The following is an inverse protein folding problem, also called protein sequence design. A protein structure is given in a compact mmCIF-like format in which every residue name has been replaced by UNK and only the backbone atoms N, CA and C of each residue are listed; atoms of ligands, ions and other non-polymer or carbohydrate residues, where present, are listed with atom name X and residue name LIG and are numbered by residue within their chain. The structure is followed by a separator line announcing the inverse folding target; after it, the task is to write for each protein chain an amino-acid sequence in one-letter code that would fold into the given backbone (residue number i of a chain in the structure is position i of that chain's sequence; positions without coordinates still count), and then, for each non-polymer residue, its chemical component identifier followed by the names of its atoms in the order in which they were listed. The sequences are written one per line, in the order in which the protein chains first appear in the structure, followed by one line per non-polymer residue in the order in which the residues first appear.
data_IF_548871769573
#
_entry.id   IF_548871769573
#
_cell.length_a   1.000
_cell.length_b   1.000
_cell.length_c   1.000
_cell.angle_alpha   90.00
_cell.angle_beta   90.00
_cell.angle_gamma   90.00
#
_symmetry.space_group_name_H-M   'P 1'
#
loop_
_entity.id
_entity.type
_entity.pdbx_description
1 polymer ?
#
# COMPACT_ATOMS: atom_id res chain seq x y z
N UNK A 1 -6.70 16.84 0.86
CA UNK A 1 -6.95 15.99 1.29
C UNK A 1 -6.50 15.13 0.31
N UNK A 2 -6.21 13.67 0.67
CA UNK A 2 -5.58 12.81 -0.09
C UNK A 2 -6.47 12.30 -0.50
N UNK A 3 -7.09 12.16 -2.14
CA UNK A 3 -7.97 11.39 -2.61
C UNK A 3 -8.07 9.60 -2.28
N UNK A 4 -9.41 9.59 -2.36
CA UNK A 4 -9.81 8.15 -1.45
C UNK A 4 -9.06 7.14 -2.51
N UNK A 5 -9.10 7.17 -3.72
CA UNK A 5 -8.51 6.47 -4.70
C UNK A 5 -6.77 6.23 -4.63
N UNK A 6 -6.50 7.17 -3.84
CA UNK A 6 -4.61 7.42 -3.38
C UNK A 6 -4.21 5.75 -2.55
N UNK A 7 -5.14 5.89 -1.69
CA UNK A 7 -5.44 4.92 -0.54
C UNK A 7 -5.91 3.37 -1.07
N UNK A 8 -6.76 3.41 -1.89
CA UNK A 8 -7.41 2.13 -2.48
C UNK A 8 -6.04 1.55 -3.21
N UNK A 9 -5.33 2.10 -3.94
CA UNK A 9 -4.02 1.88 -4.69
C UNK A 9 -2.97 1.47 -4.17
N UNK A 10 -2.27 1.98 -3.09
CA UNK A 10 -1.87 1.57 -1.92
C UNK A 10 -1.94 0.72 -1.31
N UNK A 11 -3.37 0.00 -0.68
CA UNK A 11 -3.82 -1.30 -0.50
C UNK A 11 -3.75 -2.08 -1.28
N UNK A 12 -3.86 -1.93 -3.09
CA UNK A 12 -4.09 -2.77 -3.68
C UNK A 12 -2.71 -3.49 -3.70
N UNK A 13 -1.37 -2.35 -3.42
CA UNK A 13 0.14 -2.67 -4.14
C UNK A 13 0.59 -3.97 -2.67
N UNK A 14 -0.29 -3.41 -1.53
CA UNK A 14 -0.20 -4.51 -0.14
C UNK A 14 -0.37 -6.16 -0.80
N UNK A 15 -1.63 -5.57 -1.49
CA UNK A 15 -2.47 -7.21 -1.42
C UNK A 15 -1.66 -7.90 -2.32
N UNK A 16 -1.15 -6.81 -3.25
CA UNK A 16 -0.32 -8.03 -4.78
C UNK A 16 0.89 -8.12 -4.18
N UNK A 17 1.82 -7.59 -3.21
CA UNK A 17 2.80 -8.11 -2.43
C UNK A 17 2.79 -9.19 -1.80
N UNK A 18 1.31 -9.28 -0.99
CA UNK A 18 1.33 -10.55 -0.77
C UNK A 18 1.00 -11.70 -0.94
N UNK A 19 0.14 -11.20 -2.51
CA UNK A 19 0.19 -12.78 -3.34
C UNK A 19 1.22 -12.98 -3.71
N UNK A 20 2.10 -12.04 -4.19
CA UNK A 20 3.86 -12.52 -4.85
C UNK A 20 3.93 -13.40 -3.48
N UNK A 21 3.44 -13.52 -2.80
CA UNK A 21 4.37 -14.15 -1.61
C UNK A 21 4.06 -15.35 -0.80
N UNK A 22 2.47 -15.52 -1.74
CA UNK A 22 1.45 -16.76 -1.48
C UNK A 22 0.30 -16.72 -0.55
N UNK A 23 0.69 -15.41 -0.08
CA UNK A 23 -0.61 -14.88 1.21
C UNK A 23 -1.88 -14.80 0.48
N UNK A 24 -2.91 -15.06 1.72
CA UNK A 24 -4.22 -14.48 0.78
C UNK A 24 -4.34 -13.22 1.83
N UNK A 25 -5.44 -12.57 1.45
CA UNK A 25 -5.57 -11.51 1.95
C UNK A 25 -6.43 -11.70 3.28
N UNK A 26 -7.14 -12.99 3.76
CA UNK A 26 -7.44 -13.17 5.42
C UNK A 26 -6.05 -13.48 6.54
N UNK A 27 -4.92 -13.79 5.27
CA UNK A 27 -3.76 -14.46 6.42
C UNK A 27 -2.59 -12.84 6.48
N UNK A 28 -2.85 -11.75 5.04
CA UNK A 28 -2.37 -10.45 5.66
C UNK A 28 -2.92 -10.33 6.62
N UNK A 29 -4.36 -10.19 6.65
CA UNK A 29 -4.84 -9.07 8.00
C UNK A 29 -4.99 -9.87 9.16
N UNK A 30 -4.34 -10.99 9.28
CA UNK A 30 -4.27 -12.01 10.34
C UNK A 30 -2.84 -11.86 10.67
N UNK A 31 -2.01 -11.75 9.79
CA UNK A 31 -0.38 -11.29 10.01
C UNK A 31 0.04 -10.11 10.90
N UNK A 32 -1.15 -9.54 10.26
CA UNK A 32 -1.29 -7.59 10.95
C UNK A 32 -2.27 -7.30 12.20
N UNK A 33 -2.62 -8.47 12.96
CA UNK A 33 -3.07 -8.82 13.89
C UNK A 33 -4.46 -7.81 13.92
N UNK A 34 -5.10 -7.97 12.64
CA UNK A 34 -6.33 -7.76 12.47
C UNK A 34 -7.30 -8.33 12.33
N UNK A 35 -8.56 -7.97 12.00
CA UNK A 35 -10.17 -8.86 11.35
C UNK A 35 -9.51 -9.54 10.27
N UNK A 36 -9.90 -10.92 9.76
CA UNK A 36 -9.70 -11.61 8.22
C UNK A 36 -10.60 -10.58 7.03
N UNK A 37 -11.38 -9.91 7.54
CA UNK A 37 -12.44 -8.89 6.81
C UNK A 37 -11.78 -8.01 6.59
N UNK A 38 -10.62 -6.78 7.08
CA UNK A 38 -10.32 -5.70 7.34
C UNK A 38 -10.13 -5.64 6.04
N UNK A 39 -9.39 -6.31 5.08
CA UNK A 39 -8.95 -5.99 3.92
C UNK A 39 -9.57 -5.72 2.76
N UNK A 40 -10.54 -6.76 2.97
CA UNK A 40 -12.36 -6.60 1.88
C UNK A 40 -12.92 -5.48 2.12
N UNK A 41 -13.20 -4.73 3.71
CA UNK A 41 -13.82 -3.56 4.20
C UNK A 41 -13.26 -2.50 3.54
N UNK A 42 -11.84 -2.76 3.99
CA UNK A 42 -11.41 -1.57 3.47
C UNK A 42 -10.93 -1.02 1.68
N UNK A 43 -11.13 -1.97 1.08
CA UNK A 43 -11.33 -1.51 -0.58
C UNK A 43 -12.52 -1.23 -0.87
N UNK A 44 -13.82 -1.62 0.22
CA UNK A 44 -14.97 -1.16 -0.44
C UNK A 44 -15.01 -0.08 0.02
N UNK A 45 -14.37 0.71 1.26
CA UNK A 45 -14.46 2.03 2.01
C UNK A 45 -13.27 1.72 2.30
N UNK A 46 -12.36 2.80 1.63
CA UNK A 46 -10.81 3.07 1.79
C UNK A 46 -10.81 4.14 3.27
N UNK A 47 -11.52 3.93 4.17
CA UNK A 47 -11.02 4.29 5.55
C UNK A 47 -10.54 3.87 6.86
N UNK A 48 -9.21 3.55 6.25
CA UNK A 48 -8.33 2.71 7.22
C UNK A 48 -7.48 3.48 7.38
N UNK A 49 -7.03 3.81 9.03
CA UNK A 49 -6.37 4.60 9.87
C UNK A 49 -5.15 4.16 9.29
N UNK A 50 -3.76 5.12 9.73
CA UNK A 50 -2.36 5.08 9.32
C UNK A 50 -1.80 3.92 9.91
N UNK A 51 -2.50 4.06 11.40
CA UNK A 51 -1.70 3.06 12.08
C UNK A 51 -2.76 1.32 11.38
N UNK A 52 -3.18 1.04 11.11
CA UNK A 52 -3.98 -0.51 10.50
C UNK A 52 -2.86 -0.49 8.84
N UNK A 53 -3.32 0.99 8.48
CA UNK A 53 -2.46 0.99 6.57
C UNK A 53 -1.26 -0.07 7.49
N UNK A 54 -0.35 0.74 8.54
CA UNK A 54 1.40 0.58 8.69
C UNK A 54 1.14 -0.82 8.84
N UNK A 55 0.71 -1.62 9.83
CA UNK A 55 0.49 -2.58 10.21
C UNK A 55 0.19 -3.69 9.06
N UNK A 56 -0.89 -3.63 7.93
CA UNK A 56 -1.29 -4.34 6.48
C UNK A 56 0.15 -4.39 5.78
N UNK A 57 0.58 -3.42 5.46
CA UNK A 57 2.34 -3.16 4.94
C UNK A 57 3.21 -3.85 5.57
N UNK A 58 3.79 -3.53 6.67
CA UNK A 58 4.71 -4.51 7.65
C UNK A 58 4.17 -6.05 7.41
N UNK A 59 2.84 -6.51 7.77
CA UNK A 59 2.74 -7.64 7.14
C UNK A 59 3.12 -8.53 5.80
N UNK A 60 3.46 -7.85 5.02
CA UNK A 60 4.20 -8.02 3.60
C UNK A 60 5.21 -7.73 3.39
N UNK A 61 5.90 -7.33 4.03
CA UNK A 61 7.69 -6.80 4.36
C UNK A 61 7.84 -5.11 3.46
N UNK A 62 6.62 -4.25 3.81
CA UNK A 62 6.81 -3.21 3.23
C UNK A 62 6.51 -1.99 4.70
N UNK A 63 6.85 -0.70 4.08
CA UNK A 63 6.68 0.40 4.86
C UNK A 63 6.53 1.43 4.74
N UNK A 64 5.56 2.26 5.29
CA UNK A 64 4.81 3.50 4.40
C UNK A 64 5.94 4.39 4.73
N UNK A 65 6.35 5.29 4.21
CA UNK A 65 7.36 6.58 4.07
C UNK A 65 6.81 7.99 3.14
N UNK A 66 7.48 8.98 4.03
CA UNK A 66 7.08 9.88 3.21
C UNK A 66 7.77 10.56 2.14
N UNK A 67 7.83 10.60 0.96
CA UNK A 67 8.69 10.78 -0.08
C UNK A 67 8.89 12.48 -0.44
N UNK A 68 9.82 13.01 -0.94
CA UNK A 68 9.69 14.77 -1.29
C UNK A 68 8.31 14.57 -2.48
N UNK A 69 7.33 15.35 -2.42
CA UNK A 69 6.73 15.87 -3.31
C UNK A 69 7.47 16.98 -4.56
N UNK A 70 8.55 16.53 -4.98
CA UNK A 70 8.82 17.26 -6.61
C UNK A 70 9.09 16.24 -7.41
N UNK A 71 8.21 16.87 -8.87
CA UNK A 71 8.47 15.99 -9.94
C UNK A 71 9.47 16.21 -10.37
N UNK A 72 10.04 16.68 -10.58
CA UNK A 72 11.64 16.53 -11.21
C UNK A 72 12.08 15.29 -10.30
N UNK A 73 12.23 14.70 -9.39
CA UNK A 73 12.48 13.76 -8.60
C UNK A 73 12.09 12.77 -9.59
N UNK A 74 10.94 12.44 -9.40
CA UNK A 74 10.27 11.18 -10.00
C UNK A 74 10.36 11.13 -11.66
N UNK A 75 10.75 12.27 -12.46
CA UNK A 75 11.38 11.84 -13.62
C UNK A 75 12.56 11.29 -13.76
N UNK A 76 13.73 11.13 -12.79
CA UNK A 76 14.96 11.01 -12.52
C UNK A 76 14.87 9.42 -12.01
N UNK A 77 14.06 9.13 -11.16
CA UNK A 77 13.83 7.66 -10.74
C UNK A 77 13.09 6.73 -11.58
N UNK A 78 12.72 7.24 -12.23
CA UNK A 78 12.15 6.32 -13.80
C UNK A 78 12.79 6.30 -15.03
N UNK A 79 13.84 6.83 -14.80
CA UNK A 79 15.21 6.91 -15.79
C UNK A 79 14.53 7.55 -16.90
N UNK A 80 13.85 8.67 -17.28
CA UNK A 80 13.86 9.09 -18.05
C UNK A 80 14.64 10.12 -18.41
N UNK A 81 15.70 10.62 -17.77
CA UNK A 81 16.42 11.92 -17.64
C UNK A 81 16.98 12.04 -18.87
N UNK A 82 17.61 10.61 -19.62
CA UNK A 82 18.61 10.84 -20.35
C UNK A 82 17.69 10.21 -21.63
N UNK A 83 16.77 9.54 -21.59
CA UNK A 83 16.21 9.15 -23.13
C UNK A 83 16.00 10.57 -24.43
N UNK A 84 16.91 11.13 -24.86
CA UNK A 84 16.99 11.88 -26.08
C UNK A 84 16.39 11.40 -27.57
#
# INVERSE_FOLDING_TARGET
MVPAEHIARLLEEIIETGRRQGMTQAEIAHTAGLASDTLSRAKRNPNVGLENFAKLAQAVGLKPVLVPDDPVIEKIERGGLFSR
#
